data_IF_495796626959
#
_entry.id   IF_495796626959
#
_cell.length_a   1.000
_cell.length_b   1.000
_cell.length_c   1.000
_cell.angle_alpha   90.00
_cell.angle_beta   90.00
_cell.angle_gamma   90.00
#
_symmetry.space_group_name_H-M   'P 1'
#
loop_
_entity.id
_entity.type
_entity.pdbx_description
1 polymer ?
#
# COMPACT_ATOMS: atom_id res chain seq x y z
N UNK A 1 8.02 6.43 2.75
CA UNK A 1 7.67 7.65 2.34
C UNK A 1 6.61 8.23 1.94
N UNK A 2 5.55 9.41 2.39
CA UNK A 2 4.64 9.33 1.96
C UNK A 2 4.06 11.06 1.79
N UNK A 3 3.97 11.78 0.63
CA UNK A 3 3.82 13.10 1.01
C UNK A 3 2.74 13.67 1.50
N UNK A 4 3.50 15.34 1.75
CA UNK A 4 2.57 15.93 2.63
C UNK A 4 0.69 15.82 1.90
N UNK A 5 1.12 16.41 1.18
CA UNK A 5 0.07 16.28 0.41
C UNK A 5 -1.13 15.07 -0.15
N UNK A 6 -0.60 13.95 0.16
CA UNK A 6 -1.72 12.82 -0.01
C UNK A 6 -2.52 12.70 0.98
N UNK A 7 -3.74 12.58 0.47
CA UNK A 7 -4.86 12.00 1.27
C UNK A 7 -4.72 10.99 2.38
N UNK A 8 -3.61 10.15 1.75
CA UNK A 8 -3.59 8.97 3.14
C UNK A 8 -2.40 9.37 4.21
N UNK A 9 -1.92 10.61 3.94
CA UNK A 9 -0.59 11.38 4.86
C UNK A 9 -1.44 11.40 6.35
N UNK A 10 -2.75 12.09 6.58
CA UNK A 10 -3.66 12.21 7.91
C UNK A 10 -3.87 11.09 8.39
N UNK A 11 -4.71 10.14 7.39
CA UNK A 11 -5.02 8.73 7.73
C UNK A 11 -3.77 7.85 8.17
N UNK A 12 -2.41 8.41 7.90
CA UNK A 12 -1.19 7.70 8.62
C UNK A 12 -0.71 8.16 9.89
N UNK A 13 -0.85 9.20 9.90
CA UNK A 13 -0.68 9.82 11.04
C UNK A 13 -1.66 9.68 12.67
N UNK A 14 -2.99 9.26 12.05
CA UNK A 14 -3.83 9.12 13.00
C UNK A 14 -3.95 7.77 13.56
N UNK A 15 -3.75 6.93 12.64
CA UNK A 15 -3.71 5.63 13.26
C UNK A 15 -2.92 4.72 13.77
N UNK A 16 -2.87 3.74 14.81
CA UNK A 16 -2.18 3.25 15.33
C UNK A 16 -1.40 2.03 14.62
N UNK A 17 -1.77 1.51 13.10
CA UNK A 17 -1.04 0.67 12.51
C UNK A 17 -1.72 1.08 11.14
N UNK A 18 -0.96 0.25 10.19
CA UNK A 18 -0.89 0.12 8.38
C UNK A 18 -0.32 -1.22 8.31
N UNK A 19 -1.22 -0.89 7.13
CA UNK A 19 -0.97 -2.28 5.92
C UNK A 19 0.03 -2.13 4.55
N UNK A 20 0.77 -2.88 4.09
CA UNK A 20 1.75 -2.66 3.29
C UNK A 20 1.03 -4.01 2.25
N UNK A 21 0.44 -3.85 1.13
CA UNK A 21 0.07 -4.78 0.41
C UNK A 21 0.73 -4.70 -1.07
N UNK A 22 1.64 -5.37 -1.33
CA UNK A 22 2.77 -5.73 -2.23
C UNK A 22 2.11 -6.28 -3.77
N UNK A 23 2.00 -5.48 -4.54
CA UNK A 23 0.98 -5.74 -6.03
C UNK A 23 1.32 -6.79 -6.56
N UNK A 24 0.93 -8.06 -7.49
CA UNK A 24 0.79 -8.89 -8.07
C UNK A 24 0.78 -8.29 -9.56
N UNK A 25 1.71 -9.20 -10.49
CA UNK A 25 2.33 -8.61 -11.76
C UNK A 25 0.65 -8.45 -12.75
N UNK A 26 -0.65 -8.94 -12.41
CA UNK A 26 -1.81 -8.12 -13.05
C UNK A 26 -2.40 -7.07 -12.18
N UNK A 27 -2.10 -6.92 -11.15
CA UNK A 27 -2.91 -5.45 -10.60
C UNK A 27 -2.39 -3.96 -11.00
N UNK A 28 -1.47 -3.92 -12.14
CA UNK A 28 -1.42 -2.29 -12.63
C UNK A 28 -2.78 -1.46 -12.81
N UNK A 29 -3.87 -1.81 -12.96
CA UNK A 29 -5.16 -1.45 -12.93
C UNK A 29 -4.85 -0.89 -11.22
N UNK A 30 -4.88 -1.49 -9.97
CA UNK A 30 -4.95 -0.82 -8.73
C UNK A 30 -3.63 0.10 -8.18
N UNK A 31 -2.34 -0.13 -8.71
CA UNK A 31 -1.38 -0.02 -8.74
C UNK A 31 -1.78 2.16 -9.11
N UNK A 32 -2.72 1.93 -10.76
CA UNK A 32 -2.83 3.06 -10.92
C UNK A 32 -3.52 3.89 -10.73
N UNK A 33 -5.11 3.20 -9.97
CA UNK A 33 -5.98 3.87 -8.82
C UNK A 33 -5.59 4.68 -7.34
N UNK A 34 -4.26 3.70 -7.20
CA UNK A 34 -3.71 4.62 -5.68
C UNK A 34 -2.75 5.49 -5.88
N UNK A 35 -2.18 5.86 -7.52
CA UNK A 35 -1.53 6.37 -8.08
C UNK A 35 -2.07 7.76 -8.05
N UNK A 36 -3.30 7.82 -8.80
CA UNK A 36 -4.02 9.43 -8.96
C UNK A 36 -3.87 10.48 -8.14
N UNK A 37 -4.16 10.47 -6.89
CA UNK A 37 -4.35 10.73 -6.11
C UNK A 37 -5.66 10.97 -5.25
N UNK A 38 -6.78 9.82 -5.96
CA UNK A 38 -8.00 9.93 -5.73
C UNK A 38 -8.47 10.18 -4.16
N UNK A 39 -9.07 11.39 -4.09
CA UNK A 39 -9.97 12.01 -2.88
C UNK A 39 -10.31 10.65 -1.86
N UNK A 40 -10.30 11.10 -0.60
CA UNK A 40 -10.41 9.70 0.19
C UNK A 40 -11.48 9.10 0.24
N UNK A 41 -12.71 9.61 0.00
CA UNK A 41 -14.19 9.27 -0.23
C UNK A 41 -14.33 7.93 -1.31
N UNK A 42 -13.37 8.45 -2.56
CA UNK A 42 -13.13 7.39 -3.14
C UNK A 42 -12.20 6.54 -3.09
N UNK A 43 -11.30 6.68 -2.52
CA UNK A 43 -10.11 5.97 -2.80
C UNK A 43 -10.66 4.15 -2.28
N UNK A 44 -11.45 3.73 -1.81
CA UNK A 44 -11.85 2.27 -1.60
C UNK A 44 -12.90 1.62 -2.47
N UNK A 45 -13.85 2.71 -3.13
CA UNK A 45 -15.01 2.84 -4.09
C UNK A 45 -14.67 1.78 -5.55
N UNK A 46 -15.56 -0.03 -5.21
CA UNK A 46 -15.20 -0.83 -6.13
C UNK A 46 -13.65 -1.33 -5.89
N UNK A 47 -12.69 -1.00 -4.64
CA UNK A 47 -11.75 -2.09 -4.11
C UNK A 47 -11.83 -3.12 -3.39
N UNK A 48 -10.99 -4.36 -3.99
CA UNK A 48 -11.51 -5.53 -3.06
C UNK A 48 -10.37 -5.41 -2.19
N UNK A 49 -10.61 -5.41 -0.92
CA UNK A 49 -9.76 -5.70 0.83
C UNK A 49 -10.33 -6.91 1.18
N UNK A 50 -9.07 -7.49 2.00
CA UNK A 50 -9.17 -8.82 2.63
C UNK A 50 -9.84 -8.63 3.91
N UNK A 51 -10.88 -9.39 3.96
CA UNK A 51 -11.85 -9.53 5.23
C UNK A 51 -10.84 -9.85 6.62
N UNK A 52 -11.22 -9.18 8.00
CA UNK A 52 -10.74 -9.03 8.90
C UNK A 52 -10.78 -7.83 9.84
N UNK A 53 -9.76 -8.04 10.99
CA UNK A 53 -9.49 -6.36 11.66
C UNK A 53 -8.27 -6.03 11.41
N UNK A 54 -7.92 -4.82 11.27
CA UNK A 54 -6.37 -3.97 11.22
C UNK A 54 -7.09 -3.29 9.96
N UNK A 55 -5.85 -2.76 9.17
CA UNK A 55 -5.35 -1.84 8.38
C UNK A 55 -5.61 -2.44 6.89
N UNK A 56 -6.62 -1.99 6.02
CA UNK A 56 -7.24 -2.75 4.68
C UNK A 56 -6.11 -3.18 3.93
N UNK A 57 -6.14 -4.41 3.57
CA UNK A 57 -4.98 -5.07 3.05
C UNK A 57 -5.39 -5.35 0.98
N UNK A 58 -5.16 -5.22 -0.11
CA UNK A 58 -5.62 -5.24 -1.00
C UNK A 58 -5.58 -7.33 -1.77
N UNK A 59 -7.04 -7.41 -1.51
CA UNK A 59 -7.13 -8.93 -2.56
C UNK A 59 -6.52 -8.83 -3.55
N UNK A 60 -5.83 -10.44 -3.66
CA UNK A 60 -4.92 -11.09 -5.00
C UNK A 60 -3.63 -10.40 -4.57
N UNK A 61 -3.19 -9.45 -3.65
CA UNK A 61 -1.62 -9.29 -3.83
C UNK A 61 -0.73 -10.17 -3.41
N UNK A 62 0.59 -10.16 -3.88
CA UNK A 62 2.05 -10.95 -4.00
C UNK A 62 1.84 -11.15 -2.34
N UNK A 63 1.75 -10.33 -1.36
CA UNK A 63 1.50 -10.46 -0.01
C UNK A 63 1.37 -9.52 1.02
N UNK A 64 1.51 -9.48 1.91
CA UNK A 64 1.03 -8.33 2.89
C UNK A 64 1.68 -8.44 3.71
N UNK A 65 2.57 -7.22 4.60
CA UNK A 65 2.68 -6.77 5.65
C UNK A 65 1.82 -5.67 6.67
N UNK A 66 1.68 -6.40 7.79
CA UNK A 66 1.49 -5.50 8.76
C UNK A 66 2.17 -5.32 9.34
N UNK A 67 2.42 -3.31 10.15
CA UNK A 67 2.93 -2.89 10.81
C UNK A 67 2.36 -2.18 11.96
N UNK A 68 3.08 -1.99 12.83
CA UNK A 68 2.53 -1.21 14.16
C UNK A 68 3.14 0.28 14.10
N UNK A 69 2.26 1.39 14.19
CA UNK A 69 3.11 2.54 13.77
C UNK A 69 3.92 2.96 14.49
N UNK A 70 5.31 3.19 14.62
CA UNK A 70 6.38 3.35 15.52
C UNK A 70 6.88 4.83 15.85
N UNK A 71 7.30 5.47 14.59
CA UNK A 71 7.57 6.94 14.53
C UNK A 71 7.19 7.39 13.26
N UNK A 72 7.27 9.19 13.03
CA UNK A 72 7.10 9.54 12.22
C UNK A 72 8.13 10.89 12.23
N UNK A 73 9.02 10.66 11.42
CA UNK A 73 10.31 11.64 10.90
C UNK A 73 9.40 12.85 9.22
N UNK A 74 9.32 13.61 10.13
CA UNK A 74 9.20 15.07 8.72
C UNK A 74 10.73 15.19 7.92
N UNK A 75 10.25 14.69 6.42
CA UNK A 75 11.55 15.00 5.37
C UNK A 75 10.48 15.67 4.74
N UNK A 76 11.29 17.25 4.73
CA UNK A 76 10.68 18.14 2.89
C UNK A 76 9.79 18.32 2.94
N UNK A 77 8.77 17.39 2.01
CA UNK A 77 7.64 17.81 1.28
C UNK A 77 6.68 16.29 1.92
N UNK A 78 7.45 15.45 2.28
CA UNK A 78 7.38 14.31 3.06
C UNK A 78 6.99 13.72 4.52
N UNK A 79 6.58 12.30 5.01
CA UNK A 79 6.71 12.18 5.99
C UNK A 79 7.65 10.31 5.86
N UNK A 80 8.59 10.42 6.60
CA UNK A 80 8.86 8.73 6.79
C UNK A 80 8.30 8.06 7.49
N UNK A 81 7.23 7.27 7.27
CA UNK A 81 6.58 6.92 8.86
C UNK A 81 7.60 5.32 8.94
N UNK A 82 7.89 4.98 10.18
CA UNK A 82 8.05 3.94 10.74
C UNK A 82 7.34 2.95 11.20
N UNK A 83 7.28 1.96 10.97
CA UNK A 83 6.63 0.79 11.61
C UNK A 83 7.01 -0.31 12.10
N UNK A 84 6.97 -0.75 13.41
CA UNK A 84 7.12 -2.61 13.65
C UNK A 84 6.13 -3.33 12.90
N UNK A 85 6.81 -4.06 12.42
CA UNK A 85 6.33 -5.24 11.59
C UNK A 85 5.37 -6.60 12.73
N UNK A 86 4.44 -6.70 12.62
CA UNK A 86 3.38 -7.12 13.43
C UNK A 86 3.20 -8.85 12.77
N UNK A 87 2.72 -8.73 11.55
CA UNK A 87 2.36 -9.85 10.88
C UNK A 87 2.96 -9.72 9.28
N UNK A 88 3.44 -10.84 8.80
CA UNK A 88 3.74 -10.95 7.52
C UNK A 88 2.70 -11.98 6.56
N UNK A 89 2.51 -12.16 5.50
CA UNK A 89 1.64 -12.83 4.63
C UNK A 89 1.87 -13.00 3.44
N UNK A 90 2.01 -14.63 2.79
CA UNK A 90 2.02 -14.39 1.63
C UNK A 90 0.89 -14.36 0.99
N UNK A 91 0.63 -13.80 -0.34
CA UNK A 91 -0.38 -13.90 -1.18
C UNK A 91 -0.66 -14.34 -2.15
N UNK A 92 -1.44 -15.01 -3.01
CA UNK A 92 -1.98 -15.91 -4.31
C UNK A 92 -0.90 -15.27 -5.54
N UNK A 93 -0.86 -13.92 -5.35
CA UNK A 93 0.02 -13.33 -6.36
C UNK A 93 1.28 -13.96 -6.59
N UNK A 94 1.51 -14.59 -8.06
CA UNK A 94 2.72 -14.98 -8.45
C UNK A 94 4.22 -14.35 -8.98
N UNK A 95 3.46 -13.51 -9.19
CA UNK A 95 4.37 -12.43 -10.09
C UNK A 95 4.28 -11.19 -9.54
N UNK A 96 5.14 -10.54 -8.96
CA UNK A 96 5.29 -9.24 -8.57
C UNK A 96 5.28 -7.98 -9.62
N UNK A 97 4.44 -7.15 -9.28
CA UNK A 97 4.15 -5.57 -10.14
C UNK A 97 5.81 -4.63 -9.76
N UNK A 98 6.03 -4.71 -11.37
CA UNK A 98 7.12 -3.49 -10.81
C UNK A 98 7.36 -2.37 -11.69
N UNK A 99 7.14 -1.25 -11.23
CA UNK A 99 7.14 -0.37 -11.93
C UNK A 99 9.01 0.24 -12.09
N UNK A 100 9.34 0.37 -13.27
CA UNK A 100 10.63 0.77 -13.77
C UNK A 100 10.39 1.72 -15.21
N UNK A 101 10.97 2.74 -15.15
CA UNK A 101 10.97 3.48 -16.43
C UNK A 101 9.55 4.52 -16.87
N UNK A 102 8.82 4.02 -15.81
CA UNK A 102 7.44 4.92 -15.69
C UNK A 102 6.68 4.04 -16.52
N UNK A 103 6.71 2.68 -16.52
CA UNK A 103 5.80 1.62 -17.08
C UNK A 103 5.98 0.37 -16.10
N UNK A 104 4.61 -0.15 -15.80
CA UNK A 104 4.61 -1.38 -15.21
C UNK A 104 4.47 -2.39 -15.85
N UNK A 105 5.42 -3.65 -15.62
CA UNK A 105 5.89 -4.48 -15.52
C UNK A 105 5.17 -5.81 -14.79
N UNK A 106 5.01 -7.02 -14.91
CA UNK A 106 5.27 -8.33 -14.34
C UNK A 106 6.49 -8.67 -14.42
N UNK A 107 7.23 -8.69 -13.42
CA UNK A 107 8.30 -9.22 -12.61
C UNK A 107 8.54 -10.55 -12.15
N UNK A 108 8.91 -11.41 -13.46
CA UNK A 108 9.31 -13.34 -13.11
C UNK A 108 9.61 -13.35 -11.29
N UNK A 109 8.48 -13.82 -11.32
CA UNK A 109 8.42 -14.67 -9.74
C UNK A 109 8.78 -16.21 -9.90
N UNK A 110 9.75 -16.53 -9.16
CA UNK A 110 10.33 -17.60 -9.36
C UNK A 110 9.23 -19.12 -9.21
#
# INVERSE_FOLDING_TARGET
>A
AVSRQAALHELLLQAESFGVSLLAGDQERLAGHFARGVPPIGLWEKIEVREGRGPPLLEGALGWITCARTREHPTGDHTLFVGEVTNVEPGPGRDALVYVRQSYVAGIGG
#
